data_IF_227309599031
#
_entry.id   IF_227309599031
#
_cell.length_a   1.000
_cell.length_b   1.000
_cell.length_c   1.000
_cell.angle_alpha   90.00
_cell.angle_beta   90.00
_cell.angle_gamma   90.00
#
_symmetry.space_group_name_H-M   'P 1'
#
loop_
_entity.id
_entity.type
_entity.pdbx_description
1 polymer ?
#
# COMPACT_ATOMS: atom_id res chain seq x y z
N UNK A 1 -20.60 -13.46 17.52
CA UNK A 1 -20.40 -14.03 19.04
C UNK A 1 -19.12 -14.12 19.33
N UNK A 2 -18.36 -15.59 18.70
CA UNK A 2 -17.20 -15.54 19.58
C UNK A 2 -15.93 -14.34 19.32
N UNK A 3 -16.19 -13.44 18.13
CA UNK A 3 -15.01 -12.58 17.90
C UNK A 3 -15.34 -11.25 18.97
N UNK A 4 -16.21 -11.19 19.35
CA UNK A 4 -17.15 -10.11 20.51
C UNK A 4 -16.52 -10.66 22.01
N UNK A 5 -16.48 -12.37 22.40
CA UNK A 5 -16.27 -12.51 23.25
C UNK A 5 -14.39 -12.25 23.29
N UNK A 6 -13.86 -12.57 22.41
CA UNK A 6 -12.24 -12.00 21.96
C UNK A 6 -11.99 -10.91 22.65
N UNK A 7 -12.79 -9.79 21.78
CA UNK A 7 -12.53 -8.06 21.83
C UNK A 7 -12.45 -8.04 23.52
N UNK A 8 -13.42 -8.42 23.99
CA UNK A 8 -13.38 -8.37 25.39
C UNK A 8 -12.71 -8.56 26.37
N UNK A 9 -12.41 -9.96 26.27
CA UNK A 9 -11.42 -11.07 26.82
C UNK A 9 -10.06 -10.58 26.82
N UNK A 10 -9.66 -9.51 25.38
CA UNK A 10 -8.32 -8.99 25.49
C UNK A 10 -8.84 -7.79 25.72
N UNK A 11 -9.65 -7.14 25.91
CA UNK A 11 -9.18 -5.92 25.84
C UNK A 11 -9.23 -4.52 24.57
N UNK A 12 -9.62 -4.97 23.62
CA UNK A 12 -9.04 -4.48 22.42
C UNK A 12 -10.21 -3.52 21.93
N UNK A 13 -9.75 -2.29 21.76
CA UNK A 13 -10.50 -1.37 20.62
C UNK A 13 -11.52 -1.62 19.88
N UNK A 14 -11.94 -1.67 19.49
CA UNK A 14 -12.68 -2.21 18.06
C UNK A 14 -14.05 -1.24 17.62
N UNK A 15 -14.15 -0.05 18.85
CA UNK A 15 -14.73 1.07 18.08
C UNK A 15 -13.81 2.29 18.33
N UNK A 16 -14.23 3.34 17.05
CA UNK A 16 -13.54 4.36 17.24
C UNK A 16 -13.98 5.91 18.15
N UNK A 17 -13.86 6.56 18.60
CA UNK A 17 -14.43 7.77 19.39
C UNK A 17 -15.16 8.61 17.95
N UNK A 18 -16.12 9.03 18.46
CA UNK A 18 -16.68 10.44 17.33
C UNK A 18 -15.84 11.14 16.97
N UNK A 19 -14.53 11.88 17.94
CA UNK A 19 -13.39 12.49 17.35
C UNK A 19 -12.79 11.92 15.97
N UNK A 20 -12.49 10.50 16.66
CA UNK A 20 -11.46 10.46 15.66
C UNK A 20 -11.71 9.89 14.40
N UNK A 21 -13.61 9.55 14.36
CA UNK A 21 -14.26 9.51 13.10
C UNK A 21 -14.20 10.97 12.44
N UNK A 22 -14.79 12.20 13.07
CA UNK A 22 -15.03 13.08 12.34
C UNK A 22 -13.13 13.71 11.89
N UNK A 23 -12.11 13.45 12.67
CA UNK A 23 -11.10 13.85 12.22
C UNK A 23 -10.66 13.27 10.99
N UNK A 24 -10.85 11.79 10.83
CA UNK A 24 -10.89 11.29 9.50
C UNK A 24 -11.92 11.72 8.45
N UNK A 25 -12.82 11.94 8.68
CA UNK A 25 -13.42 11.97 7.79
C UNK A 25 -13.31 13.80 7.58
N UNK A 26 -12.74 14.58 7.64
CA UNK A 26 -12.19 15.97 7.86
C UNK A 26 -11.40 16.12 6.26
N UNK A 27 -10.33 14.90 6.03
CA UNK A 27 -9.59 14.82 4.61
C UNK A 27 -10.92 14.80 4.03
N UNK A 28 -10.32 15.35 2.82
CA UNK A 28 -10.48 15.21 1.40
C UNK A 28 -10.58 14.39 0.59
N UNK A 29 -11.66 13.31 -0.10
CA UNK A 29 -11.71 12.11 -0.42
C UNK A 29 -10.74 11.62 -1.46
N UNK A 30 -9.89 13.01 -1.90
CA UNK A 30 -9.02 12.59 -3.46
C UNK A 30 -7.36 13.07 -2.27
N UNK A 31 -6.26 12.95 -3.12
CA UNK A 31 -5.70 13.80 -3.20
C UNK A 31 -5.51 15.14 -4.24
N UNK A 32 -5.44 16.32 -4.22
CA UNK A 32 -5.36 17.45 -4.98
C UNK A 32 -3.81 17.90 -5.14
N UNK A 33 -3.96 18.61 -6.32
CA UNK A 33 -2.56 19.06 -6.92
C UNK A 33 -1.68 19.74 -5.35
N UNK A 34 -2.50 20.74 -4.66
CA UNK A 34 -1.90 21.47 -3.51
C UNK A 34 -1.07 20.13 -2.59
N UNK A 35 -1.37 19.12 -2.45
CA UNK A 35 -1.21 17.95 -1.87
C UNK A 35 0.53 16.93 -2.57
N UNK A 36 0.76 17.48 -4.02
CA UNK A 36 1.84 17.25 -4.60
C UNK A 36 3.05 18.33 -4.47
N UNK A 37 2.99 19.49 -3.41
CA UNK A 37 4.53 20.18 -3.18
C UNK A 37 5.29 19.45 -2.13
N UNK A 38 6.84 19.38 -2.46
CA UNK A 38 8.02 18.90 -2.18
C UNK A 38 8.01 17.56 -2.58
N UNK A 39 6.69 17.11 -2.95
CA UNK A 39 6.87 15.50 -3.91
C UNK A 39 7.39 15.07 -5.03
N UNK A 40 7.90 14.13 -5.18
CA UNK A 40 8.22 13.78 -6.39
C UNK A 40 7.55 12.98 -7.37
N UNK A 41 7.12 13.43 -8.66
CA UNK A 41 5.95 12.80 -9.56
C UNK A 41 6.61 11.58 -9.69
N UNK A 42 5.80 10.00 -9.58
CA UNK A 42 6.12 8.86 -10.23
C UNK A 42 4.84 8.47 -10.98
N UNK A 43 4.23 9.07 -11.04
CA UNK A 43 2.77 8.66 -11.41
C UNK A 43 3.06 8.07 -12.71
N UNK A 44 3.89 7.70 -13.83
CA UNK A 44 3.91 7.55 -14.89
C UNK A 44 4.96 5.87 -14.74
N UNK A 45 5.79 5.86 -13.28
CA UNK A 45 5.92 4.37 -12.70
C UNK A 45 4.65 3.52 -12.86
N UNK A 46 4.94 2.17 -13.77
CA UNK A 46 4.35 1.24 -13.50
C UNK A 46 3.51 0.52 -12.20
N UNK A 47 3.71 0.68 -11.32
CA UNK A 47 3.86 0.48 -9.58
C UNK A 47 2.50 0.15 -9.39
N UNK A 48 2.46 -1.62 -8.89
CA UNK A 48 1.33 -2.35 -8.92
C UNK A 48 1.44 -2.66 -7.38
N UNK A 49 0.11 -2.91 -6.80
CA UNK A 49 -0.18 -4.02 -5.33
C UNK A 49 -0.45 -5.18 -5.82
N UNK A 50 0.26 -6.19 -4.92
CA UNK A 50 -0.08 -7.56 -4.73
C UNK A 50 -0.20 -7.65 -3.53
N UNK A 51 -1.41 -8.68 -3.11
CA UNK A 51 -1.95 -8.80 -1.66
C UNK A 51 -2.87 -10.29 -1.83
N UNK A 52 -3.43 -10.18 -0.73
CA UNK A 52 -4.15 -11.41 -1.01
C UNK A 52 -5.97 -10.57 -1.11
N UNK A 53 -6.71 -11.74 -1.68
CA UNK A 53 -7.76 -11.61 -2.39
C UNK A 53 -9.13 -10.49 -2.04
N UNK A 54 -8.95 -10.69 -0.70
CA UNK A 54 -9.44 -10.08 0.50
C UNK A 54 -9.46 -8.59 1.21
N UNK A 55 -8.09 -8.31 0.68
CA UNK A 55 -7.36 -7.36 1.01
C UNK A 55 -7.90 -5.99 0.51
N UNK A 56 -8.08 -5.03 1.34
CA UNK A 56 -8.64 -3.63 0.92
C UNK A 56 -7.95 -2.42 1.61
N UNK A 57 -6.64 -2.85 2.07
CA UNK A 57 -5.75 -1.81 2.71
C UNK A 57 -4.70 -2.01 2.07
N UNK A 58 -4.26 -1.39 0.70
CA UNK A 58 -3.06 -1.89 -0.03
C UNK A 58 -1.88 -0.81 0.46
N UNK A 59 -1.17 -1.37 1.59
CA UNK A 59 -0.38 -0.48 1.66
C UNK A 59 1.43 0.11 1.42
N UNK A 60 1.25 -0.84 0.38
CA UNK A 60 2.41 -0.55 -0.50
C UNK A 60 2.39 -1.14 -1.72
N UNK A 61 3.09 -0.54 -2.75
CA UNK A 61 3.39 -0.91 -4.21
C UNK A 61 4.93 -0.97 -5.03
N UNK A 62 4.54 -1.56 -5.59
CA UNK A 62 6.01 -1.98 -6.07
C UNK A 62 6.56 -2.06 -7.42
N UNK A 63 7.46 -2.12 -7.99
CA UNK A 63 8.02 -2.02 -9.52
C UNK A 63 9.52 -2.19 -9.27
N UNK A 64 10.06 -3.33 -10.38
CA UNK A 64 11.59 -3.56 -10.54
C UNK A 64 11.21 -3.44 -12.51
N UNK A 65 12.84 -3.19 -12.48
CA UNK A 65 13.68 -2.49 -13.97
C UNK A 65 14.64 -2.94 -13.46
N UNK A 66 15.13 -4.33 -15.03
CA UNK A 66 16.40 -4.65 -14.82
C UNK A 66 17.01 -3.51 -15.60
N UNK A 67 18.43 -3.82 -15.50
CA UNK A 67 19.27 -2.69 -15.98
C UNK A 67 20.78 -3.35 -16.59
N UNK A 68 21.76 -2.52 -17.48
CA UNK A 68 22.43 -3.97 -18.31
C UNK A 68 23.21 -4.64 -16.87
N UNK A 69 23.92 -4.19 -15.94
CA UNK A 69 24.56 -4.68 -14.92
C UNK A 69 24.09 -4.39 -13.47
N UNK A 70 22.55 -4.03 -13.37
CA UNK A 70 21.81 -3.78 -11.67
C UNK A 70 20.43 -3.97 -12.11
N UNK A 71 20.14 -4.04 -11.17
CA UNK A 71 18.67 -3.82 -11.11
C UNK A 71 17.96 -2.65 -10.02
N UNK A 72 16.89 -1.97 -10.68
CA UNK A 72 16.27 -1.01 -9.57
C UNK A 72 15.04 -1.69 -9.32
N UNK A 73 14.82 -1.31 -7.78
CA UNK A 73 13.42 -1.63 -7.14
C UNK A 73 12.92 -0.21 -6.82
N UNK A 74 11.58 -0.10 -6.36
CA UNK A 74 11.16 0.74 -6.12
C UNK A 74 10.24 0.26 -4.86
N UNK A 75 10.13 0.40 -3.95
CA UNK A 75 9.01 0.22 -3.20
C UNK A 75 8.46 1.53 -2.86
N UNK A 76 6.80 2.18 -3.00
CA UNK A 76 5.89 2.72 -2.56
C UNK A 76 5.18 2.37 -1.28
N UNK A 77 5.32 3.18 -0.11
CA UNK A 77 5.06 3.00 0.60
C UNK A 77 3.38 4.48 1.17
N UNK A 78 2.33 3.86 1.27
CA UNK A 78 1.39 4.94 1.81
C UNK A 78 1.59 5.57 2.71
N UNK A 79 1.96 6.99 2.77
CA UNK A 79 2.16 8.02 3.57
C UNK A 79 1.52 8.69 4.19
N UNK A 80 0.52 7.53 5.36
CA UNK A 80 -0.01 7.51 6.66
C UNK A 80 0.40 8.60 7.46
N UNK A 81 1.57 9.13 7.44
CA UNK A 81 2.27 10.51 8.15
C UNK A 81 1.75 11.82 7.82
N UNK A 82 1.28 11.49 6.39
CA UNK A 82 0.41 12.62 6.32
C UNK A 82 -0.73 12.88 6.48
N UNK A 83 -1.38 12.14 6.89
CA UNK A 83 -2.72 12.15 7.54
C UNK A 83 -2.97 12.15 8.96
N UNK A 84 -2.27 11.13 9.60
CA UNK A 84 -1.69 10.83 11.26
C UNK A 84 -1.07 11.37 12.23
N UNK A 85 -1.37 12.89 12.28
CA UNK A 85 -0.21 13.69 13.10
C UNK A 85 0.29 13.67 13.94
N UNK A 86 1.72 13.78 14.67
CA UNK A 86 1.33 13.61 16.30
C UNK A 86 0.53 14.42 16.83
N UNK A 87 0.12 14.12 18.28
CA UNK A 87 -1.11 14.68 18.93
C UNK A 87 -2.50 14.74 18.49
N UNK A 88 -3.04 14.45 16.86
CA UNK A 88 -3.66 14.58 17.01
C UNK A 88 -4.64 13.15 17.62
N UNK A 89 -5.90 13.49 17.34
CA UNK A 89 -6.64 11.78 17.67
C UNK A 89 -6.63 10.81 16.89
N UNK A 90 -6.27 10.85 15.46
CA UNK A 90 -6.38 9.81 15.08
C UNK A 90 -5.00 9.27 15.66
N UNK A 91 -3.63 10.38 15.49
CA UNK A 91 -2.43 9.35 16.14
C UNK A 91 -2.51 9.00 17.61
N UNK A 92 -3.49 9.06 18.64
CA UNK A 92 -3.34 8.53 20.22
C UNK A 92 -4.35 7.55 19.94
N UNK A 93 -5.80 7.57 19.46
CA UNK A 93 -6.50 6.41 18.70
C UNK A 93 -5.48 5.12 18.14
N UNK A 94 -4.29 5.46 17.29
CA UNK A 94 -3.70 4.61 16.33
C UNK A 94 -1.98 4.26 17.44
N UNK A 95 -1.54 4.64 18.01
CA UNK A 95 -1.09 4.66 19.26
C UNK A 95 -1.58 3.67 20.45
N UNK A 96 -3.05 3.34 21.11
CA UNK A 96 -3.51 2.46 21.47
C UNK A 96 -4.03 1.13 21.06
N UNK A 97 -4.48 1.16 19.98
CA UNK A 97 -4.35 0.09 19.11
C UNK A 97 -3.29 -0.62 18.74
N UNK A 98 -2.13 -0.30 18.42
CA UNK A 98 -0.59 -0.26 18.11
C UNK A 98 -1.04 -1.07 16.66
N UNK A 99 -1.86 -2.02 16.08
CA UNK A 99 -1.94 -2.77 15.07
C UNK A 99 -3.49 -2.97 14.68
N UNK A 100 -3.61 -3.38 13.36
CA UNK A 100 -5.35 -4.07 12.89
C UNK A 100 -5.04 -5.29 13.22
N UNK A 101 -5.89 -5.71 13.82
CA UNK A 101 -6.80 -6.97 13.88
C UNK A 101 -7.48 -7.72 13.42
N UNK A 102 -6.79 -9.05 13.26
CA UNK A 102 -7.62 -9.82 11.65
C UNK A 102 -8.41 -10.71 12.43
N UNK A 103 -9.68 -10.78 11.85
CA UNK A 103 -10.51 -12.48 12.41
C UNK A 103 -10.79 -13.03 11.32
N UNK A 104 -11.14 -14.37 11.17
CA UNK A 104 -12.05 -14.80 10.07
C UNK A 104 -13.13 -14.05 9.96
N UNK A 105 -13.58 -12.91 8.48
CA UNK A 105 -14.59 -11.91 8.12
C UNK A 105 -14.67 -10.84 8.46
N UNK A 106 -13.84 -10.70 9.25
CA UNK A 106 -13.74 -9.31 10.11
C UNK A 106 -12.36 -8.50 10.53
N UNK A 107 -11.94 -7.23 10.48
CA UNK A 107 -10.93 -6.65 10.81
C UNK A 107 -11.13 -5.23 11.49
N UNK A 108 -10.53 -5.28 12.68
CA UNK A 108 -10.43 -4.50 13.47
C UNK A 108 -9.36 -3.07 13.07
N UNK A 109 -9.77 -2.40 12.36
CA UNK A 109 -8.60 -1.25 11.97
C UNK A 109 -7.59 -0.78 12.98
N UNK A 110 -6.51 -0.41 12.49
CA UNK A 110 -5.91 0.53 13.44
C UNK A 110 -6.32 2.01 13.05
N UNK A 111 -6.75 2.26 11.75
CA UNK A 111 -7.25 3.68 11.08
C UNK A 111 -8.43 3.37 10.93
N UNK A 112 -9.18 4.65 11.04
CA UNK A 112 -10.40 4.70 10.60
C UNK A 112 -10.54 4.06 8.90
N UNK A 113 -11.64 3.03 8.59
CA UNK A 113 -12.04 3.10 7.20
C UNK A 113 -11.32 4.26 5.58
N UNK A 114 -11.73 5.11 6.39
CA UNK A 114 -11.77 6.26 5.54
C UNK A 114 -9.83 6.62 5.15
N UNK A 115 -9.67 6.06 5.99
CA UNK A 115 -7.77 6.46 5.46
C UNK A 115 -7.68 5.21 5.48
N UNK A 116 -8.03 3.88 5.60
CA UNK A 116 -6.75 2.97 6.15
C UNK A 116 -7.29 2.00 4.46
N UNK A 117 -9.03 2.24 3.87
CA UNK A 117 -9.40 1.32 2.80
C UNK A 117 -9.05 2.39 1.49
N UNK A 118 -9.47 4.22 2.04
CA UNK A 118 -9.52 5.25 1.24
C UNK A 118 -7.88 6.00 1.03
N UNK A 119 -7.56 6.83 1.66
CA UNK A 119 -6.23 7.72 1.45
C UNK A 119 -4.86 7.20 1.76
N UNK A 120 -5.18 6.20 2.61
CA UNK A 120 -3.83 5.51 2.41
C UNK A 120 -3.62 3.87 1.80
N UNK A 121 -4.59 3.50 1.63
CA UNK A 121 -4.69 2.48 0.22
C UNK A 121 -4.10 2.98 -1.39
N UNK A 122 -3.13 2.26 -1.54
CA UNK A 122 -2.48 2.18 -3.20
C UNK A 122 -3.48 1.73 -4.05
N UNK A 123 -4.93 2.50 -3.49
CA UNK A 123 -5.54 1.75 -4.81
C UNK A 123 -5.61 1.86 -6.06
N UNK A 124 -6.03 1.43 -6.84
CA UNK A 124 -5.37 1.69 -8.33
C UNK A 124 -6.08 2.36 -9.44
N UNK A 125 -5.35 3.18 -10.54
CA UNK A 125 -6.15 4.15 -10.98
C UNK A 125 -6.31 5.51 -10.82
N UNK A 126 -5.81 5.75 -8.75
CA UNK A 126 -6.16 7.26 -8.10
C UNK A 126 -4.88 7.63 -7.50
N UNK A 127 -4.72 8.86 -7.56
CA UNK A 127 -3.62 9.63 -7.42
C UNK A 127 -3.26 9.20 -5.27
N UNK A 128 -2.58 9.20 -5.33
CA UNK A 128 -1.81 8.76 -3.70
C UNK A 128 -0.68 8.92 -2.88
N UNK A 129 -0.57 9.52 -2.14
CA UNK A 129 0.43 10.34 -1.23
C UNK A 129 1.15 8.86 -0.99
N UNK A 130 2.67 8.62 -0.87
CA UNK A 130 3.97 8.03 -0.71
C UNK A 130 5.08 8.35 0.04
N UNK A 131 5.12 7.32 0.50
CA UNK A 131 6.88 6.90 0.89
C UNK A 131 7.67 6.12 -0.18
N UNK A 132 8.66 6.75 -0.66
CA UNK A 132 9.49 5.55 -1.53
C UNK A 132 10.77 5.33 -1.00
N UNK A 133 10.91 4.09 -1.36
CA UNK A 133 12.41 3.71 -1.01
C UNK A 133 12.98 3.12 -2.66
N UNK A 134 13.76 3.83 -3.47
CA UNK A 134 14.37 3.62 -4.58
C UNK A 134 15.57 3.40 -4.52
N UNK A 135 15.77 1.64 -4.56
CA UNK A 135 17.14 0.76 -4.48
C UNK A 135 17.85 0.37 -5.92
N UNK A 136 19.21 0.38 -5.94
CA UNK A 136 20.23 -0.09 -6.82
C UNK A 136 20.12 -1.72 -6.31
N UNK A 137 20.15 -3.16 -6.91
CA UNK A 137 21.17 -4.06 -6.80
C UNK A 137 22.29 -4.58 -7.81
N UNK A 138 22.88 -4.95 -7.29
CA UNK A 138 23.69 -5.06 -8.17
C UNK A 138 23.75 -6.79 -8.85
N UNK A 139 24.20 -7.82 -9.53
CA UNK A 139 23.97 -8.61 -10.14
C UNK A 139 24.21 -10.02 -8.86
N UNK A 140 24.47 -9.87 -7.56
CA UNK A 140 25.17 -10.89 -7.05
C UNK A 140 23.40 -10.50 -5.68
N UNK A 141 22.93 -9.77 -5.92
CA UNK A 141 21.45 -9.36 -5.14
C UNK A 141 21.94 -8.05 -4.15
N UNK A 142 23.32 -7.50 -3.92
CA UNK A 142 23.71 -6.70 -2.85
C UNK A 142 23.32 -4.94 -3.01
N UNK A 143 22.86 -4.41 -2.06
CA UNK A 143 22.46 -2.96 -2.39
C UNK A 143 23.33 -2.24 -2.75
N UNK A 144 23.00 -1.31 -3.88
CA UNK A 144 24.57 -0.78 -3.84
C UNK A 144 24.31 0.83 -4.20
N UNK A 145 22.92 1.14 -4.03
CA UNK A 145 22.23 2.41 -3.58
C UNK A 145 20.82 2.27 -3.01
N UNK A 146 20.62 3.70 -2.33
CA UNK A 146 19.04 3.72 -2.22
C UNK A 146 18.57 5.05 -1.52
N UNK A 147 17.77 5.58 -2.01
CA UNK A 147 17.20 6.80 -1.63
C UNK A 147 15.66 6.79 -1.18
N UNK A 148 15.46 7.23 -0.09
CA UNK A 148 13.76 7.85 -0.08
C UNK A 148 13.41 9.04 0.44
N UNK A 149 12.49 9.34 -0.20
CA UNK A 149 11.79 10.66 -1.00
C UNK A 149 10.20 10.53 -0.68
N UNK A 150 9.45 11.62 -0.25
CA UNK A 150 8.03 11.62 -0.75
C UNK A 150 7.79 11.74 -1.83
N UNK A 151 6.59 11.19 -2.16
CA UNK A 151 6.39 10.89 -3.52
C UNK A 151 4.39 11.16 -4.26
N UNK A 152 4.08 11.30 -4.82
CA UNK A 152 2.49 11.31 -5.51
C UNK A 152 2.86 10.08 -6.44
N UNK A 153 1.84 9.02 -6.68
CA UNK A 153 1.93 7.52 -7.89
C UNK A 153 0.70 7.43 -7.71
N UNK A 154 0.34 6.34 -8.93
CA UNK A 154 -0.71 6.38 -9.38
C UNK A 154 -0.51 4.57 -9.58
N UNK A 155 -1.17 3.82 -9.01
CA UNK A 155 -1.17 2.25 -8.99
C UNK A 155 -2.14 2.00 -10.34
N UNK A 156 -1.14 1.02 -11.05
CA UNK A 156 -1.42 0.72 -12.76
C UNK A 156 -2.49 -1.04 -12.71
N UNK A 157 -2.16 -1.07 -11.40
CA UNK A 157 -3.31 -2.38 -11.25
C UNK A 157 -3.09 -3.22 -9.76
N UNK A 158 -4.38 -3.60 -9.07
CA UNK A 158 -4.69 -4.18 -8.20
C UNK A 158 -4.33 -5.84 -8.21
N UNK A 159 -3.65 -6.24 -8.10
CA UNK A 159 -3.17 -7.76 -8.21
C UNK A 159 -3.12 -8.54 -6.87
N UNK A 160 -3.24 -9.88 -7.07
CA UNK A 160 -3.81 -10.76 -5.71
C UNK A 160 -2.41 -11.89 -5.87
N UNK A 161 -1.58 -12.79 -5.17
CA UNK A 161 -0.68 -13.67 -5.15
C UNK A 161 -1.08 -14.54 -5.86
N UNK A 162 -2.62 -15.15 -5.53
CA UNK A 162 -3.00 -15.95 -6.60
C UNK A 162 -2.80 -15.86 -8.63
N UNK A 163 -3.62 -14.36 -8.77
CA UNK A 163 -2.98 -13.93 -9.87
C UNK A 163 -1.74 -13.71 -10.46
N UNK A 164 -0.70 -13.62 -9.79
CA UNK A 164 0.50 -13.25 -10.14
C UNK A 164 1.20 -14.71 -10.10
N UNK A 165 0.63 -15.76 -9.70
CA UNK A 165 1.18 -16.70 -9.46
C UNK A 165 0.52 -17.50 -10.67
N UNK A 166 -0.72 -17.07 -11.19
CA UNK A 166 -1.24 -17.90 -12.55
C UNK A 166 -0.74 -17.21 -13.62
N UNK A 167 -0.55 -16.06 -14.01
CA UNK A 167 0.64 -15.44 -14.64
C UNK A 167 2.41 -15.95 -15.09
N UNK A 168 2.67 -15.67 -13.88
CA UNK A 168 4.02 -16.24 -13.90
C UNK A 168 4.30 -17.70 -14.18
N UNK A 169 4.24 -18.70 -12.63
CA UNK A 169 3.97 -19.94 -13.08
C UNK A 169 3.34 -20.68 -13.77
N UNK A 170 1.74 -20.31 -13.67
CA UNK A 170 0.94 -21.45 -14.24
C UNK A 170 0.77 -21.16 -15.51
N UNK A 171 1.38 -19.97 -16.48
CA UNK A 171 0.89 -19.50 -17.74
C UNK A 171 -0.06 -19.38 -18.01
N UNK A 172 -0.91 -18.65 -17.54
CA UNK A 172 -2.54 -18.32 -17.93
C UNK A 172 -2.52 -17.27 -18.87
N UNK A 173 -2.75 -17.24 -20.30
CA UNK A 173 -2.93 -16.89 -21.22
C UNK A 173 -3.63 -15.43 -21.28
N UNK A 174 -4.73 -15.89 -20.71
CA UNK A 174 -6.19 -14.94 -20.21
C UNK A 174 -5.30 -14.17 -19.51
N UNK A 175 -5.16 -14.20 -18.72
CA UNK A 175 -4.82 -13.08 -16.91
C UNK A 175 -3.44 -12.07 -18.18
N UNK A 176 -2.13 -13.25 -18.46
CA UNK A 176 -1.43 -12.64 -19.44
C UNK A 176 -1.35 -11.38 -20.29
N UNK A 177 -3.00 -11.71 -21.11
CA UNK A 177 -3.39 -10.72 -21.95
C UNK A 177 -4.22 -9.86 -21.12
N UNK A 178 -4.57 -10.02 -19.71
CA UNK A 178 -5.39 -8.91 -18.97
C UNK A 178 -3.97 -8.06 -18.66
N UNK A 179 -2.89 -8.59 -18.18
CA UNK A 179 -2.08 -7.37 -17.44
C UNK A 179 -1.53 -7.44 -18.32
N UNK A 180 -0.99 -7.51 -19.46
CA UNK A 180 0.15 -7.32 -20.32
C UNK A 180 0.64 -6.43 -20.46
N UNK A 181 0.64 -4.72 -20.03
CA UNK A 181 1.41 -3.88 -19.78
C UNK A 181 1.92 -3.87 -18.29
N UNK A 182 1.89 -4.93 -17.71
CA UNK A 182 2.30 -5.23 -16.13
C UNK A 182 3.47 -6.50 -15.90
N UNK A 183 3.30 -6.85 -17.30
CA UNK A 183 3.58 -8.42 -17.55
C UNK A 183 5.38 -8.99 -17.04
N UNK A 184 6.23 -7.72 -17.92
CA UNK A 184 7.77 -7.54 -17.87
C UNK A 184 7.81 -7.21 -16.60
N UNK A 185 7.08 -6.14 -16.19
CA UNK A 185 7.77 -5.72 -14.63
C UNK A 185 7.56 -6.74 -13.31
N UNK A 186 6.10 -7.70 -13.68
CA UNK A 186 6.10 -8.97 -12.83
C UNK A 186 6.81 -9.99 -12.97
N UNK A 187 8.05 -9.98 -14.05
CA UNK A 187 8.88 -11.01 -14.85
C UNK A 187 9.97 -10.52 -13.91
N UNK A 188 10.26 -9.50 -14.01
CA UNK A 188 11.18 -8.19 -13.46
C UNK A 188 11.41 -8.22 -11.82
N UNK A 189 10.09 -8.08 -10.98
CA UNK A 189 10.41 -8.63 -9.48
C UNK A 189 10.12 -9.39 -9.36
N UNK A 190 9.86 -10.78 -9.87
CA UNK A 190 10.12 -12.59 -9.58
C UNK A 190 11.70 -12.64 -10.09
N UNK A 191 12.40 -12.15 -10.70
CA UNK A 191 13.76 -12.37 -11.07
C UNK A 191 14.91 -11.62 -10.03
N UNK A 192 14.43 -10.64 -9.61
CA UNK A 192 15.28 -9.96 -8.11
C UNK A 192 15.14 -10.53 -7.03
#
# INVERSE_FOLDING_TARGET
IEIEIALRKHNLPYEFTKEVIEEAESFDQEVKEKDFKGRIDIRDLPLVTIDGETARDFDDAVYAEQKKDSWRLVVAIADVSNYVKEASKLNESAIERGNSVYFPRRVIPMLPEALSNGLCSLNPNVDRLCMVCDMTFDLNGDITKYKFYPSVMNSKARLTYTIVDKILNKNDQTLKKEYEKSYNDLVNLQNL
#
